data_IF_473641676560
#
_entry.id   IF_473641676560
#
_cell.length_a   1.000
_cell.length_b   1.000
_cell.length_c   1.000
_cell.angle_alpha   90.00
_cell.angle_beta   90.00
_cell.angle_gamma   90.00
#
_symmetry.space_group_name_H-M   'P 1'
#
loop_
_entity.id
_entity.type
_entity.pdbx_description
1 polymer ?
#
# COMPACT_ATOMS: atom_id res chain seq x y z
N UNK A 1 -22.17 -16.68 -16.86
CA UNK A 1 -21.74 -15.17 -17.50
C UNK A 1 -22.46 -13.76 -16.91
N UNK A 2 -22.84 -14.14 -15.77
CA UNK A 2 -22.91 -12.74 -14.82
C UNK A 2 -22.01 -11.59 -14.81
N UNK A 3 -22.57 -10.18 -15.75
CA UNK A 3 -21.05 -9.36 -16.18
C UNK A 3 -21.60 -8.67 -14.81
N UNK A 4 -20.63 -8.23 -13.89
CA UNK A 4 -20.63 -7.47 -12.96
C UNK A 4 -20.80 -5.97 -13.73
N UNK A 5 -21.90 -5.26 -12.90
CA UNK A 5 -22.53 -4.45 -14.16
C UNK A 5 -22.10 -2.75 -13.08
N UNK A 6 -21.87 -1.89 -13.43
CA UNK A 6 -20.80 -0.58 -13.18
C UNK A 6 -22.55 0.02 -11.67
N UNK A 7 -23.56 -0.13 -12.00
CA UNK A 7 -24.99 -0.15 -10.82
C UNK A 7 -24.84 -0.65 -9.72
N UNK A 8 -23.98 -2.18 -10.01
CA UNK A 8 -23.83 -3.21 -8.91
C UNK A 8 -22.66 -2.68 -7.76
N UNK A 9 -21.59 -2.24 -8.95
CA UNK A 9 -20.55 -2.16 -7.94
C UNK A 9 -20.10 -0.66 -7.19
N UNK A 10 -21.28 0.64 -8.23
CA UNK A 10 -22.06 1.55 -7.23
C UNK A 10 -22.22 0.93 -5.70
N UNK A 11 -23.58 0.28 -5.71
CA UNK A 11 -24.49 -0.17 -4.88
C UNK A 11 -23.67 -1.31 -3.69
N UNK A 12 -22.50 -1.57 -3.97
CA UNK A 12 -21.78 -2.19 -3.56
C UNK A 12 -20.56 -1.04 -2.77
N UNK A 13 -20.36 -0.13 -3.11
CA UNK A 13 -19.33 0.91 -2.67
C UNK A 13 -20.17 1.80 -1.60
N UNK A 14 -21.46 1.97 -2.02
CA UNK A 14 -22.61 2.97 -0.80
C UNK A 14 -22.93 2.02 0.31
N UNK A 15 -23.11 0.76 -0.27
CA UNK A 15 -23.09 0.01 1.27
C UNK A 15 -21.73 -0.09 2.41
N UNK A 16 -20.17 -0.11 1.74
CA UNK A 16 -19.22 0.28 2.52
C UNK A 16 -18.94 1.13 3.42
N UNK A 17 -19.72 2.46 2.51
CA UNK A 17 -19.70 3.77 3.20
C UNK A 17 -20.80 3.61 4.49
N UNK A 18 -21.46 3.44 4.23
CA UNK A 18 -22.50 2.93 5.28
C UNK A 18 -22.92 2.04 6.44
N UNK A 19 -22.17 0.97 5.95
CA UNK A 19 -21.53 0.00 7.32
C UNK A 19 -20.16 -0.45 7.71
N UNK A 20 -18.90 0.57 7.05
CA UNK A 20 -17.87 0.99 7.35
C UNK A 20 -16.83 -0.64 6.81
N UNK A 21 -15.72 -0.12 6.73
CA UNK A 21 -14.66 -1.09 6.51
C UNK A 21 -14.68 -2.77 6.73
N UNK A 22 -15.25 -3.02 7.89
CA UNK A 22 -15.88 -4.37 8.52
C UNK A 22 -16.84 -4.94 8.05
N UNK A 23 -17.72 -4.53 7.40
CA UNK A 23 -18.96 -5.13 7.30
C UNK A 23 -18.93 -6.23 6.07
N UNK A 24 -19.34 -7.20 6.38
CA UNK A 24 -20.01 -8.12 5.16
C UNK A 24 -20.49 -7.98 3.95
N UNK A 25 -20.35 -7.32 3.32
CA UNK A 25 -21.30 -7.00 1.51
C UNK A 25 -21.53 -8.63 1.09
N UNK A 26 -22.49 -8.88 0.83
CA UNK A 26 -22.98 -10.09 0.63
C UNK A 26 -22.46 -10.02 -1.17
N UNK A 27 -21.07 -10.39 -1.63
CA UNK A 27 -21.28 -10.80 -2.74
C UNK A 27 -21.36 -11.99 -3.31
N UNK A 28 -22.20 -11.97 -4.46
CA UNK A 28 -22.61 -13.14 -4.83
C UNK A 28 -21.27 -14.15 -5.62
N UNK A 29 -21.01 -15.24 -5.04
CA UNK A 29 -19.89 -16.10 -5.56
C UNK A 29 -19.30 -16.07 -6.90
N UNK A 30 -20.38 -16.44 -7.45
CA UNK A 30 -19.48 -16.37 -9.35
C UNK A 30 -18.89 -14.43 -9.10
N UNK A 31 -19.76 -13.07 -8.65
CA UNK A 31 -18.97 -11.82 -8.63
C UNK A 31 -18.16 -11.73 -8.46
N UNK A 32 -17.76 -12.41 -6.26
CA UNK A 32 -15.76 -12.58 -5.93
C UNK A 32 -15.06 -12.80 -6.44
N UNK A 33 -15.69 -14.39 -7.41
CA UNK A 33 -14.37 -15.14 -8.68
C UNK A 33 -14.12 -14.07 -9.74
N UNK A 34 -14.93 -13.57 -10.04
CA UNK A 34 -14.46 -12.52 -11.32
C UNK A 34 -13.95 -11.62 -10.64
N UNK A 35 -13.96 -11.00 -9.79
CA UNK A 35 -12.88 -9.93 -9.46
C UNK A 35 -11.78 -10.21 -8.77
N UNK A 36 -11.98 -11.63 -8.42
CA UNK A 36 -10.57 -12.22 -7.81
C UNK A 36 -9.60 -12.15 -9.22
N UNK A 37 -10.24 -12.97 -10.46
CA UNK A 37 -9.82 -13.10 -11.34
C UNK A 37 -8.91 -12.14 -12.16
N UNK A 38 -9.65 -10.76 -11.98
CA UNK A 38 -9.04 -9.36 -12.76
C UNK A 38 -8.21 -9.00 -12.02
N UNK A 39 -8.23 -9.10 -10.18
CA UNK A 39 -6.99 -8.81 -9.47
C UNK A 39 -5.77 -9.58 -9.56
N UNK A 40 -6.12 -11.04 -9.96
CA UNK A 40 -4.77 -11.99 -10.19
C UNK A 40 -4.47 -11.59 -11.23
N UNK A 41 -5.10 -11.04 -12.53
CA UNK A 41 -4.55 -11.03 -13.88
C UNK A 41 -3.45 -8.90 -13.75
N UNK A 42 -4.30 -8.85 -12.52
CA UNK A 42 -3.19 -7.28 -12.74
C UNK A 42 -2.26 -7.38 -12.04
N UNK A 43 -2.32 -7.75 -10.92
CA UNK A 43 -0.81 -8.61 -10.08
C UNK A 43 -0.13 -9.08 -11.05
N UNK A 44 -0.56 -9.84 -12.02
CA UNK A 44 0.56 -10.62 -12.93
C UNK A 44 0.99 -9.93 -13.92
N UNK A 45 0.29 -9.14 -14.43
CA UNK A 45 0.55 -8.45 -15.78
C UNK A 45 2.08 -7.69 -16.15
N UNK A 46 2.10 -8.55 -17.21
CA UNK A 46 3.32 -8.15 -18.00
C UNK A 46 3.23 -7.18 -19.17
N UNK A 47 3.86 -6.22 -19.63
CA UNK A 47 4.37 -5.41 -20.35
C UNK A 47 3.74 -5.96 -22.13
N UNK A 48 2.82 -5.43 -22.30
CA UNK A 48 2.49 -5.75 -23.61
C UNK A 48 3.30 -5.26 -25.01
N UNK A 49 4.09 -4.15 -24.86
CA UNK A 49 4.95 -3.35 -25.72
C UNK A 49 5.80 -2.63 -24.56
N UNK A 50 6.97 -1.49 -25.31
CA UNK A 50 7.73 -0.94 -24.76
C UNK A 50 8.02 0.01 -25.77
N UNK A 51 7.82 1.40 -25.02
CA UNK A 51 7.51 2.80 -25.76
C UNK A 51 9.48 3.02 -26.76
N UNK A 52 9.34 2.65 -28.04
CA UNK A 52 10.65 2.43 -28.90
C UNK A 52 10.96 4.12 -29.20
N UNK A 53 12.07 4.14 -30.10
CA UNK A 53 12.27 5.48 -30.84
C UNK A 53 11.71 5.59 -31.65
N UNK A 54 11.23 4.93 -32.12
CA UNK A 54 10.50 4.59 -34.04
C UNK A 54 9.38 4.78 -33.81
N UNK A 55 8.24 4.62 -32.57
CA UNK A 55 7.04 4.82 -32.42
C UNK A 55 6.39 6.01 -32.71
N UNK A 56 6.92 7.09 -33.34
CA UNK A 56 6.72 8.19 -33.74
C UNK A 56 6.17 7.93 -35.25
N UNK A 57 5.52 6.45 -35.85
CA UNK A 57 4.81 6.58 -37.40
C UNK A 57 4.31 5.55 -38.02
N UNK A 58 3.93 5.14 -36.91
CA UNK A 58 3.33 3.26 -37.04
C UNK A 58 2.00 3.83 -36.89
N UNK A 59 0.96 4.31 -37.85
CA UNK A 59 -0.70 4.02 -37.86
C UNK A 59 -1.50 3.87 -36.75
N UNK A 60 -1.06 4.14 -35.49
CA UNK A 60 -1.83 3.78 -33.71
C UNK A 60 -2.03 5.76 -33.54
N UNK A 61 -3.32 5.71 -33.72
CA UNK A 61 -4.18 7.16 -32.98
C UNK A 61 -3.48 7.13 -31.64
N UNK A 62 -2.79 7.80 -31.69
CA UNK A 62 -2.24 7.85 -30.26
C UNK A 62 -3.20 9.10 -29.28
N UNK A 63 -3.31 8.31 -28.10
CA UNK A 63 -3.67 9.31 -27.24
C UNK A 63 -2.85 10.50 -27.07
N UNK A 64 -3.35 11.85 -26.58
CA UNK A 64 -2.69 13.08 -26.46
C UNK A 64 -1.56 12.54 -25.03
N UNK A 65 -0.23 13.16 -25.19
CA UNK A 65 0.95 12.69 -24.15
C UNK A 65 1.87 11.52 -24.14
N UNK A 66 1.20 10.51 -25.63
CA UNK A 66 1.96 9.33 -25.37
C UNK A 66 3.20 9.65 -25.95
N UNK A 67 3.27 10.81 -26.55
CA UNK A 67 5.16 10.92 -27.44
C UNK A 67 5.69 11.60 -25.88
N UNK A 68 5.16 11.81 -24.88
CA UNK A 68 5.83 12.10 -24.09
C UNK A 68 6.56 11.68 -22.93
N UNK A 69 6.21 10.05 -23.22
CA UNK A 69 6.58 9.45 -22.55
C UNK A 69 8.10 8.67 -22.59
N UNK A 70 9.26 8.73 -21.35
CA UNK A 70 10.44 7.94 -21.94
C UNK A 70 10.39 7.13 -22.94
N UNK A 71 11.80 6.75 -23.61
CA UNK A 71 12.21 5.76 -24.52
C UNK A 71 11.99 4.44 -22.99
N UNK A 72 11.59 3.42 -23.37
CA UNK A 72 11.92 2.38 -22.81
C UNK A 72 10.42 1.95 -21.38
N UNK A 73 9.53 3.21 -21.73
CA UNK A 73 8.12 2.96 -20.81
C UNK A 73 7.41 1.81 -21.19
N UNK A 74 7.12 1.13 -19.91
CA UNK A 74 6.18 -0.45 -20.54
C UNK A 74 4.97 -0.20 -20.48
N UNK A 75 4.22 -0.70 -21.85
CA UNK A 75 3.31 -0.45 -21.96
C UNK A 75 2.16 -1.50 -21.88
N UNK A 76 1.08 -1.39 -20.87
CA UNK A 76 0.17 -2.50 -20.59
C UNK A 76 -1.41 -2.51 -21.13
N UNK A 77 -1.76 -3.83 -21.43
CA UNK A 77 -3.29 -3.98 -22.12
C UNK A 77 -4.05 -3.53 -20.97
N UNK A 78 -3.88 -3.37 -18.97
CA UNK A 78 -4.60 -3.33 -18.37
C UNK A 78 -3.29 -2.41 -16.97
N UNK A 79 -3.99 -1.96 -16.43
CA UNK A 79 -3.40 -0.93 -15.85
C UNK A 79 -2.69 -2.15 -14.81
N UNK A 80 -1.26 -2.25 -14.62
CA UNK A 80 -0.81 -3.04 -13.24
C UNK A 80 -1.62 -2.73 -12.05
N UNK A 81 -1.10 -3.75 -11.15
CA UNK A 81 -1.56 -3.42 -9.82
C UNK A 81 0.42 -2.30 -8.80
N UNK A 82 -0.46 -1.74 -8.45
CA UNK A 82 0.52 -0.46 -7.80
C UNK A 82 1.31 -1.48 -7.25
N UNK A 83 2.73 -1.56 -7.56
CA UNK A 83 3.80 -2.14 -6.39
C UNK A 83 4.79 -1.64 -5.81
N UNK A 84 4.80 -1.70 -4.30
CA UNK A 84 5.72 -1.31 -3.57
C UNK A 84 6.95 -1.76 -3.55
N UNK A 85 8.06 -0.60 -3.85
CA UNK A 85 9.58 -1.06 -3.98
C UNK A 85 9.45 -1.89 -3.02
N UNK A 86 11.24 -2.43 -3.31
CA UNK A 86 11.63 -3.37 -2.57
C UNK A 86 12.25 -2.84 -1.00
N UNK A 87 11.91 -2.78 0.35
CA UNK A 87 12.66 -2.27 1.22
C UNK A 87 11.45 -0.90 1.45
N UNK A 88 10.42 -0.90 0.80
CA UNK A 88 9.31 0.33 1.23
C UNK A 88 8.87 -0.65 1.94
N UNK A 89 7.53 -0.13 3.10
CA UNK A 89 6.24 -0.24 3.52
C UNK A 89 5.22 0.10 3.21
N UNK A 90 4.31 -0.07 3.23
CA UNK A 90 2.64 0.37 2.96
C UNK A 90 1.97 0.99 4.51
N UNK A 91 2.02 2.70 4.80
CA UNK A 91 1.53 3.00 5.96
C UNK A 91 0.04 3.58 5.46
N UNK A 92 -0.57 3.95 6.76
CA UNK A 92 -2.04 4.82 6.71
C UNK A 92 -1.34 6.50 6.71
N UNK A 93 -2.10 6.62 5.45
CA UNK A 93 -1.82 8.34 5.52
C UNK A 93 -2.02 9.08 6.56
N UNK A 94 -3.30 8.65 7.56
CA UNK A 94 -2.79 9.24 9.26
C UNK A 94 -3.03 7.73 9.60
N UNK A 95 -2.16 8.53 11.00
CA UNK A 95 -1.71 7.13 12.15
C UNK A 95 -3.11 6.61 12.78
N UNK A 96 -2.92 5.31 13.02
CA UNK A 96 -4.42 4.29 13.87
C UNK A 96 -4.00 5.23 15.17
N UNK A 97 -4.75 4.76 16.64
CA UNK A 97 -4.63 5.24 17.62
C UNK A 97 -3.71 4.24 18.07
N UNK A 98 -3.91 2.95 17.72
CA UNK A 98 -2.95 2.07 18.28
C UNK A 98 -1.11 2.61 17.54
N UNK A 99 -0.83 2.56 16.09
CA UNK A 99 0.20 3.36 16.27
C UNK A 99 0.97 4.51 17.05
N UNK A 100 -0.38 5.75 17.17
CA UNK A 100 -0.03 6.67 18.18
C UNK A 100 0.65 5.96 19.31
N UNK A 101 -0.59 5.08 20.35
CA UNK A 101 -0.37 4.70 21.48
C UNK A 101 1.24 3.87 21.50
N UNK A 102 1.58 2.83 20.67
CA UNK A 102 2.74 1.85 20.58
C UNK A 102 4.06 2.99 20.08
N UNK A 103 3.87 3.97 19.28
CA UNK A 103 5.02 5.40 19.41
C UNK A 103 5.25 5.94 20.41
N UNK A 104 4.30 6.72 21.24
CA UNK A 104 4.29 6.94 22.29
C UNK A 104 5.10 6.04 23.92
N UNK A 105 4.77 4.74 23.71
CA UNK A 105 5.55 4.35 24.70
C UNK A 105 6.67 3.22 24.62
N UNK A 106 6.82 3.47 23.04
CA UNK A 106 8.41 3.17 22.83
C UNK A 106 9.71 3.70 23.45
N UNK A 107 9.41 4.98 24.27
CA UNK A 107 10.84 5.37 24.62
C UNK A 107 11.24 4.60 26.08
N UNK A 108 12.46 4.00 26.04
CA UNK A 108 12.88 3.51 27.22
C UNK A 108 12.69 4.20 28.72
N UNK A 109 12.33 3.44 29.61
CA UNK A 109 11.73 4.26 30.96
C UNK A 109 12.65 3.16 32.33
N UNK A 110 13.18 3.81 33.35
CA UNK A 110 13.81 3.44 34.19
C UNK A 110 12.62 1.94 35.12
N UNK A 111 11.86 2.38 34.82
CA UNK A 111 10.59 1.37 35.88
C UNK A 111 10.51 0.35 34.97
N UNK A 112 10.31 0.74 33.60
CA UNK A 112 9.52 -0.59 32.62
C UNK A 112 10.82 -0.99 31.54
N UNK A 113 11.40 -0.48 31.45
CA UNK A 113 12.78 -1.01 30.85
C UNK A 113 13.88 -2.19 31.25
N UNK A 114 14.09 -2.94 30.40
CA UNK A 114 15.37 -4.02 31.18
C UNK A 114 16.32 -2.55 31.56
N UNK A 115 16.89 -2.99 32.78
CA UNK A 115 17.81 -2.24 33.77
C UNK A 115 19.15 -2.13 32.07
N UNK A 116 19.67 -3.27 31.46
CA UNK A 116 20.90 -2.78 30.35
C UNK A 116 20.52 -2.05 29.55
N UNK A 117 19.31 -1.83 28.89
CA UNK A 117 18.60 -1.12 28.19
C UNK A 117 18.51 0.25 28.71
N UNK A 118 18.16 0.86 29.86
CA UNK A 118 18.24 1.83 30.59
C UNK A 118 19.70 2.54 31.06
N UNK A 119 20.59 1.24 31.29
CA UNK A 119 21.83 1.99 31.01
C UNK A 119 22.70 2.55 30.08
N UNK A 120 22.25 1.62 28.89
CA UNK A 120 22.82 1.71 27.58
C UNK A 120 22.57 3.38 27.08
N UNK A 121 21.34 3.29 27.30
CA UNK A 121 20.80 4.86 26.59
C UNK A 121 20.52 5.65 27.27
N UNK A 122 21.12 6.02 29.04
CA UNK A 122 21.82 6.72 29.68
C UNK A 122 23.32 7.35 29.58
N UNK A 123 24.01 6.13 28.96
CA UNK A 123 25.54 6.27 28.39
C UNK A 123 25.24 7.30 27.12
N UNK A 124 24.28 7.36 26.37
CA UNK A 124 23.90 7.67 24.95
C UNK A 124 23.84 9.29 25.30
N UNK A 125 25.03 10.50 24.42
CA UNK A 125 24.95 11.48 24.87
C UNK A 125 23.29 12.15 24.17
N UNK A 126 22.65 13.25 24.64
CA UNK A 126 21.53 14.16 24.09
C UNK A 126 21.14 14.03 22.38
N UNK A 127 22.36 14.37 21.63
CA UNK A 127 21.45 13.86 20.60
C UNK A 127 21.58 12.55 20.17
N UNK A 128 22.21 11.27 20.51
CA UNK A 128 22.31 9.93 20.35
C UNK A 128 20.50 9.82 20.73
N UNK A 129 20.85 9.84 21.85
CA UNK A 129 19.04 9.41 22.37
C UNK A 129 17.43 10.31 22.14
N UNK A 130 17.69 11.34 21.09
CA UNK A 130 16.74 11.70 20.26
C UNK A 130 16.47 11.08 19.23
N UNK A 131 18.12 10.67 18.33
CA UNK A 131 17.40 9.56 17.37
C UNK A 131 16.89 8.32 17.97
N UNK A 132 17.52 7.84 19.10
CA UNK A 132 17.25 6.55 19.37
C UNK A 132 15.69 6.28 19.66
N UNK A 133 15.30 7.37 20.35
CA UNK A 133 13.62 7.58 20.60
C UNK A 133 13.01 7.62 19.18
N UNK A 134 13.17 8.77 18.50
CA UNK A 134 12.88 8.73 17.01
C UNK A 134 12.54 6.94 16.03
N UNK A 135 13.93 6.87 16.79
CA UNK A 135 13.45 5.55 16.14
C UNK A 135 12.70 4.63 16.10
N UNK A 136 12.69 4.13 18.13
CA UNK A 136 11.70 3.46 18.49
C UNK A 136 10.75 3.74 18.13
N UNK A 137 9.93 4.64 18.07
CA UNK A 137 8.72 5.22 18.19
C UNK A 137 8.35 4.84 16.60
N UNK A 138 9.42 5.49 15.25
CA UNK A 138 8.81 4.98 14.40
C UNK A 138 8.80 3.36 14.45
N UNK A 139 9.76 1.99 14.93
CA UNK A 139 9.58 1.21 14.43
C UNK A 139 8.32 0.06 15.47
N UNK A 140 8.01 0.87 16.29
CA UNK A 140 6.35 0.55 17.25
C UNK A 140 5.79 1.29 15.92
N UNK A 141 5.51 2.29 15.37
CA UNK A 141 4.64 2.62 14.02
C UNK A 141 4.41 1.89 13.65
N UNK A 142 5.53 1.56 12.89
CA UNK A 142 5.63 0.34 11.48
C UNK A 142 4.48 -1.10 12.11
N UNK A 143 5.36 -1.51 13.29
CA UNK A 143 5.12 -2.97 13.98
C UNK A 143 3.19 -3.02 14.07
N UNK A 144 3.39 -1.40 14.42
CA UNK A 144 1.74 -1.54 14.31
C UNK A 144 0.89 -1.44 13.33
N UNK A 145 1.23 -0.69 12.32
CA UNK A 145 0.81 -0.67 11.13
C UNK A 145 -0.24 -1.75 10.80
N UNK A 146 -1.28 -1.55 9.87
CA UNK A 146 -2.33 -2.28 9.36
C UNK A 146 -1.57 -3.02 8.07
N UNK A 147 -1.21 -4.55 8.47
CA UNK A 147 -0.70 -5.35 7.48
C UNK A 147 -1.74 -5.57 6.30
N UNK A 148 -1.27 -5.50 5.14
CA UNK A 148 -2.39 -6.43 3.99
C UNK A 148 -2.16 -7.31 4.47
N UNK A 149 -3.44 -7.89 4.72
CA UNK A 149 -4.07 -9.58 5.11
C UNK A 149 -3.15 -10.23 3.88
N UNK A 150 -2.12 -10.94 3.73
CA UNK A 150 -1.72 -11.97 2.56
C UNK A 150 -3.00 -12.64 1.86
N UNK A 151 -3.37 -11.76 1.08
CA UNK A 151 -4.75 -12.62 0.04
C UNK A 151 -3.87 -13.32 -1.04
#
# INVERSE_FOLDING_TARGET
MSIITRERLLKIQQWRETYGPGSNVVLLAEEAEELACIALQRIDAKAVALRDERSGSGGISKQPCFNDLPHGTRLYAVPPAPVVPEGWIMVPIEPTESMIVDGFESEPDEDFSQPEVWEEYQEMSGCQQAAHRARLCWEAMIKAAPKPENV
#
